data_IF_182633355343
#
_entry.id   IF_182633355343
#
_cell.length_a   1.000
_cell.length_b   1.000
_cell.length_c   1.000
_cell.angle_alpha   90.00
_cell.angle_beta   90.00
_cell.angle_gamma   90.00
#
_symmetry.space_group_name_H-M   'P 1'
#
loop_
_entity.id
_entity.type
_entity.pdbx_description
1 polymer ?
#
# COMPACT_ATOMS: atom_id res chain seq x y z
N UNK A 1 20.37 -9.97 -12.05
CA UNK A 1 19.26 -10.25 -11.45
C UNK A 1 19.51 -9.94 -10.00
N UNK A 2 18.63 -9.05 -9.19
CA UNK A 2 18.75 -8.40 -7.83
C UNK A 2 18.51 -9.64 -6.81
N UNK A 3 19.53 -9.52 -5.89
CA UNK A 3 19.27 -10.40 -4.99
C UNK A 3 18.15 -10.24 -4.26
N UNK A 4 17.69 -11.18 -3.94
CA UNK A 4 15.84 -11.10 -3.21
C UNK A 4 16.36 -10.33 -1.77
N UNK A 5 17.37 -10.39 -0.92
CA UNK A 5 17.85 -9.84 -0.10
C UNK A 5 17.97 -7.65 -0.57
N UNK A 6 18.41 -7.51 -1.25
CA UNK A 6 18.53 -6.39 -1.79
C UNK A 6 16.87 -5.82 -1.89
N UNK A 7 16.19 -6.71 -2.91
CA UNK A 7 14.63 -6.57 -2.93
C UNK A 7 13.77 -5.82 -1.75
N UNK A 8 14.16 -6.56 -0.73
CA UNK A 8 13.24 -6.70 0.78
C UNK A 8 14.19 -5.40 1.32
N UNK A 9 15.45 -4.91 1.45
CA UNK A 9 16.10 -4.04 1.88
C UNK A 9 15.96 -2.45 0.92
N UNK A 10 15.51 -2.53 -0.12
CA UNK A 10 15.04 -1.64 -1.07
C UNK A 10 13.26 -1.20 -0.59
N UNK A 11 12.33 -2.32 -0.23
CA UNK A 11 10.92 -2.10 0.10
C UNK A 11 11.56 -1.52 1.32
N UNK A 12 12.24 -1.78 2.42
CA UNK A 12 12.45 -1.42 3.85
C UNK A 12 12.85 0.35 4.00
N UNK A 13 13.48 0.85 2.61
CA UNK A 13 14.38 2.13 2.59
C UNK A 13 13.09 3.23 1.91
N UNK A 14 11.86 2.46 1.00
CA UNK A 14 11.44 3.17 0.60
C UNK A 14 9.99 3.63 1.60
N UNK A 15 9.86 2.52 2.17
CA UNK A 15 8.47 2.41 3.32
C UNK A 15 8.57 3.73 4.69
N UNK A 16 10.11 3.71 5.15
CA UNK A 16 10.77 4.49 6.20
C UNK A 16 10.31 6.22 5.62
N UNK A 17 11.04 6.14 3.73
CA UNK A 17 11.33 7.48 3.51
C UNK A 17 10.13 8.44 3.15
N UNK A 18 8.81 7.37 2.85
CA UNK A 18 7.57 7.29 2.63
C UNK A 18 6.89 7.80 3.70
N UNK A 19 7.34 7.25 4.62
CA UNK A 19 6.30 6.83 6.79
C UNK A 19 6.68 7.79 7.02
N UNK A 20 7.99 8.39 7.26
CA UNK A 20 8.42 9.72 7.56
C UNK A 20 7.94 10.72 7.78
N UNK A 21 7.90 11.42 5.99
CA UNK A 21 7.47 12.08 5.53
C UNK A 21 6.13 12.55 5.68
N UNK A 22 5.19 11.21 5.77
CA UNK A 22 3.83 11.02 6.08
C UNK A 22 3.30 11.41 7.38
N UNK A 23 3.85 11.29 8.44
CA UNK A 23 3.72 11.10 9.35
C UNK A 23 3.04 9.69 9.83
N UNK A 24 3.00 8.57 8.92
CA UNK A 24 2.55 7.51 9.07
C UNK A 24 3.63 6.12 9.77
N UNK A 25 3.30 5.13 10.63
CA UNK A 25 4.45 3.89 10.75
C UNK A 25 5.10 3.21 9.30
N UNK A 26 6.26 2.82 9.13
CA UNK A 26 6.71 2.24 8.56
C UNK A 26 6.57 0.77 8.24
N UNK A 27 6.51 0.18 8.80
CA UNK A 27 5.88 -0.64 9.42
C UNK A 27 4.89 -1.24 8.44
N UNK A 28 3.61 -0.76 8.61
CA UNK A 28 2.37 -0.66 7.61
C UNK A 28 2.58 -0.27 6.91
N UNK A 29 3.50 0.52 6.21
CA UNK A 29 3.52 1.16 4.71
C UNK A 29 4.65 0.06 4.00
N UNK A 30 5.27 -0.61 4.44
CA UNK A 30 6.39 -1.49 3.90
C UNK A 30 5.29 -3.23 3.46
N UNK A 31 3.98 -3.33 4.47
CA UNK A 31 3.22 -4.24 4.69
C UNK A 31 2.10 -3.65 3.28
N UNK A 32 2.01 -2.65 3.45
CA UNK A 32 0.88 -2.00 2.13
C UNK A 32 1.95 -2.10 0.35
N UNK A 33 3.17 -1.74 0.58
CA UNK A 33 3.68 -2.36 -0.55
C UNK A 33 3.71 -3.24 -1.05
N UNK A 34 4.08 -4.55 -0.60
CA UNK A 34 4.43 -5.83 -0.51
C UNK A 34 2.70 -6.52 -0.41
N UNK A 35 1.94 -5.81 -0.16
CA UNK A 35 0.27 -6.96 -0.56
C UNK A 35 -0.32 -6.22 -1.44
N UNK A 36 0.41 -5.11 -2.14
CA UNK A 36 -0.14 -4.32 -3.24
C UNK A 36 0.47 -5.20 -4.91
N UNK A 37 1.84 -4.57 -4.44
CA UNK A 37 2.97 -5.72 -5.71
C UNK A 37 2.91 -7.15 -5.74
N UNK A 38 1.83 -7.96 -4.52
CA UNK A 38 1.99 -9.15 -5.02
C UNK A 38 0.42 -9.20 -5.38
N UNK A 39 -0.68 -8.90 -5.31
CA UNK A 39 -1.56 -8.41 -5.83
C UNK A 39 -1.63 -7.83 -7.67
N UNK A 40 -0.60 -7.25 -8.27
CA UNK A 40 -0.06 -6.40 -8.89
C UNK A 40 1.97 -6.68 -9.57
N UNK A 41 1.72 -8.39 -9.73
CA UNK A 41 2.97 -8.23 -10.10
C UNK A 41 4.10 -7.31 -11.05
N UNK A 42 2.90 -7.22 -12.15
CA UNK A 42 3.67 -5.98 -13.42
C UNK A 42 3.80 -4.54 -12.92
N UNK A 43 3.40 -4.57 -12.01
CA UNK A 43 4.12 -3.18 -11.12
C UNK A 43 5.39 -2.97 -10.52
N UNK A 44 5.99 -4.64 -10.22
CA UNK A 44 6.83 -4.06 -9.73
C UNK A 44 8.09 -3.59 -10.41
N UNK A 45 8.50 -3.55 -11.68
CA UNK A 45 9.51 -2.75 -12.74
C UNK A 45 9.28 -1.62 -12.03
N UNK A 46 8.00 -0.23 -11.99
CA UNK A 46 7.34 0.72 -11.85
C UNK A 46 7.80 0.89 -10.44
N UNK A 47 7.48 -0.03 -9.30
CA UNK A 47 8.29 0.20 -8.46
C UNK A 47 10.09 0.74 -8.01
N UNK A 48 10.55 -0.60 -8.75
CA UNK A 48 12.00 -0.36 -8.67
C UNK A 48 12.76 0.77 -9.47
N UNK A 49 11.87 1.39 -10.74
CA UNK A 49 12.07 2.37 -11.13
C UNK A 49 12.07 3.61 -10.21
N UNK A 50 10.53 3.99 -9.63
CA UNK A 50 9.82 5.16 -9.29
C UNK A 50 10.33 4.93 -7.84
N UNK A 51 10.45 4.22 -7.15
CA UNK A 51 10.70 4.45 -5.38
C UNK A 51 9.88 4.32 -4.68
N UNK A 52 9.92 5.70 -3.90
CA UNK A 52 9.05 6.87 -3.13
C UNK A 52 7.87 7.33 -3.75
N UNK A 53 8.28 7.97 -5.09
CA UNK A 53 7.01 8.18 -5.82
C UNK A 53 6.24 7.72 -6.43
N UNK A 54 6.65 6.26 -6.80
CA UNK A 54 5.40 5.06 -6.76
C UNK A 54 4.52 5.08 -6.01
N UNK A 55 4.71 5.42 -4.49
CA UNK A 55 3.37 5.71 -3.32
C UNK A 55 2.78 6.99 -3.69
N UNK A 56 2.90 8.26 -4.51
CA UNK A 56 2.86 9.49 -4.69
C UNK A 56 1.95 8.77 -5.86
N UNK A 57 2.29 8.20 -6.77
CA UNK A 57 1.54 8.00 -8.28
C UNK A 57 0.30 6.70 -8.02
N UNK A 58 0.19 6.03 -6.77
CA UNK A 58 -0.55 4.68 -7.15
C UNK A 58 -1.49 5.61 -5.72
N UNK A 59 -3.09 5.71 -6.07
CA UNK A 59 -4.42 5.96 -5.45
C UNK A 59 -3.83 5.73 -3.65
N UNK A 60 -3.65 6.28 -3.10
CA UNK A 60 -3.08 5.65 -1.67
C UNK A 60 -4.27 5.31 -1.03
N UNK A 61 -5.24 5.36 -1.42
CA UNK A 61 -6.72 4.95 -0.77
C UNK A 61 -7.21 3.86 -1.89
N UNK A 62 -6.61 3.14 -2.06
CA UNK A 62 -6.70 2.00 -3.60
C UNK A 62 -5.79 1.32 -2.80
N UNK A 63 -4.38 1.69 -2.44
CA UNK A 63 -3.25 0.51 -2.43
C UNK A 63 -3.59 -0.35 -1.03
N UNK A 64 -4.30 -0.16 -0.60
CA UNK A 64 -5.14 -1.58 0.33
C UNK A 64 -5.97 -2.12 0.03
N UNK A 65 -7.01 -1.24 -0.91
CA UNK A 65 -8.07 -2.01 -1.36
C UNK A 65 -7.73 -2.77 -2.60
N UNK A 66 -6.82 -2.69 -3.48
CA UNK A 66 -6.04 -3.56 -4.67
C UNK A 66 -5.16 -4.65 -4.21
N UNK A 67 -4.85 -4.09 -2.73
CA UNK A 67 -3.71 -5.03 -2.23
C UNK A 67 -4.54 -6.66 -2.60
N UNK A 68 -3.78 -7.61 -1.15
CA UNK A 68 -3.80 -9.11 -0.88
C UNK A 68 -4.12 -8.75 0.52
N UNK A 69 -3.19 -8.65 1.30
CA UNK A 69 -3.13 -8.53 3.25
C UNK A 69 -4.30 -7.71 3.86
N UNK A 70 -4.46 -8.08 4.59
CA UNK A 70 -4.86 -7.72 5.86
C UNK A 70 -4.18 -6.51 6.67
N UNK A 71 -4.97 -5.49 7.17
CA UNK A 71 -4.22 -4.60 7.90
C UNK A 71 -5.22 -4.35 9.12
N UNK A 72 -4.38 -3.88 10.21
CA UNK A 72 -5.22 -3.25 11.33
C UNK A 72 -5.78 -1.50 11.00
N UNK A 73 -7.06 -1.23 11.48
CA UNK A 73 -7.36 0.25 10.75
C UNK A 73 -7.36 0.60 12.06
N UNK A 74 -6.41 2.03 11.89
CA UNK A 74 -5.99 2.44 13.11
C UNK A 74 -7.72 3.01 14.18
N UNK A 75 -7.36 3.34 15.38
CA UNK A 75 -7.47 3.54 16.12
C UNK A 75 -8.53 2.58 17.04
N UNK A 76 -8.86 1.61 16.38
CA UNK A 76 -9.64 0.53 17.41
C UNK A 76 -9.06 -0.62 16.80
N UNK A 77 -8.21 -0.61 16.24
CA UNK A 77 -7.19 -2.46 16.55
C UNK A 77 -7.93 -3.48 15.41
N UNK A 78 -9.23 -3.21 14.67
CA UNK A 78 -9.78 -4.16 13.82
C UNK A 78 -8.81 -4.39 12.54
N UNK A 79 -8.90 -5.90 11.93
CA UNK A 79 -8.12 -6.05 11.23
C UNK A 79 -9.22 -6.23 9.91
N UNK A 80 -8.86 -5.44 9.20
CA UNK A 80 -9.64 -5.48 8.08
C UNK A 80 -8.75 -5.99 6.53
N UNK A 81 -10.09 -6.74 5.78
CA UNK A 81 -9.59 -6.87 4.39
C UNK A 81 -9.81 -6.17 3.63
N UNK A 82 -9.16 -6.05 2.20
CA UNK A 82 -8.81 -5.45 1.07
C UNK A 82 -10.30 -5.45 0.24
N UNK A 83 -11.52 -6.67 0.53
CA UNK A 83 -12.39 -6.81 0.18
C UNK A 83 -13.66 -5.49 1.29
N UNK A 84 -13.14 -5.68 2.35
CA UNK A 84 -14.22 -4.13 3.34
C UNK A 84 -14.32 -3.24 2.81
N UNK A 85 -12.61 -2.86 2.76
CA UNK A 85 -12.13 -1.56 2.18
C UNK A 85 -12.87 -1.31 0.72
N UNK A 86 -12.89 -2.14 -0.36
CA UNK A 86 -13.32 -2.07 -1.54
C UNK A 86 -14.94 -2.17 -1.83
N UNK A 87 -15.72 -2.92 -0.51
CA UNK A 87 -17.11 -2.51 -0.43
C UNK A 87 -17.25 -0.82 0.27
N UNK A 88 -16.72 -0.55 1.10
CA UNK A 88 -16.74 0.47 2.14
C UNK A 88 -16.52 1.70 1.15
N UNK A 89 -15.65 1.79 -0.10
CA UNK A 89 -15.57 2.69 -0.74
C UNK A 89 -16.48 2.94 -2.07
N UNK A 90 -17.29 1.94 -2.45
CA UNK A 90 -18.91 1.56 -3.46
C UNK A 90 -19.01 2.07 -2.53
N UNK A 91 -19.82 2.25 -1.58
CA UNK A 91 -21.23 2.64 -0.74
C UNK A 91 -21.03 4.13 -0.49
N UNK A 92 -19.58 4.46 -0.17
CA UNK A 92 -18.90 6.16 0.00
C UNK A 92 -19.37 7.11 -1.46
N UNK A 93 -18.74 6.45 -2.42
CA UNK A 93 -19.07 6.39 -4.01
C UNK A 93 -20.78 6.71 -4.18
N UNK A 94 -21.53 5.86 -3.97
CA UNK A 94 -22.89 6.07 -4.25
C UNK A 94 -23.31 7.12 -3.58
N UNK A 95 -23.00 7.50 -2.15
CA UNK A 95 -24.04 8.18 -1.47
C UNK A 95 -23.69 9.85 -1.38
N UNK A 96 -22.77 10.03 -2.35
CA UNK A 96 -21.94 11.49 -2.57
C UNK A 96 -23.50 11.94 -3.35
N UNK A 97 -23.82 13.19 -3.11
CA UNK A 97 -24.64 13.79 -4.42
C UNK A 97 -24.20 14.22 -5.15
N UNK A 98 -25.01 14.56 -6.54
CA UNK A 98 -24.33 14.98 -7.61
C UNK A 98 -24.10 16.23 -7.57
#
# INVERSE_FOLDING_TARGET
MQHPADTIKYIADVAEAFADAAGVGGVETAGAIISYLAAHPDMVGNFMEDGPEFLMNVDARRIHADGRLTWHRGGDGKVVTPRDLRISLTVRDMAKPE
#
